data_IF_955244084280
#
_entry.id   IF_955244084280
#
_cell.length_a   1.000
_cell.length_b   1.000
_cell.length_c   1.000
_cell.angle_alpha   90.00
_cell.angle_beta   90.00
_cell.angle_gamma   90.00
#
_symmetry.space_group_name_H-M   'P 1'
#
loop_
_entity.id
_entity.type
_entity.pdbx_description
1 polymer ?
#
# COMPACT_ATOMS: atom_id res chain seq x y z
N UNK A 1 -17.19 -10.11 -4.44
CA UNK A 1 -17.06 -9.12 -4.09
C UNK A 1 -15.85 -8.84 -3.93
N UNK A 2 -15.02 -7.77 -4.23
CA UNK A 2 -13.82 -7.01 -3.84
C UNK A 2 -13.98 -5.61 -2.85
N UNK A 3 -13.63 -5.86 -1.80
CA UNK A 3 -13.67 -4.27 -0.85
C UNK A 3 -12.14 -4.12 -0.58
N UNK A 4 -12.28 -2.38 -1.13
CA UNK A 4 -11.34 -1.77 -1.04
C UNK A 4 -11.20 -0.47 -0.01
N UNK A 5 -9.99 -0.50 0.50
CA UNK A 5 -9.49 0.93 1.22
C UNK A 5 -8.37 1.72 -0.01
N UNK A 6 -9.01 3.11 0.62
CA UNK A 6 -8.13 4.15 -0.31
C UNK A 6 -7.69 5.28 0.27
N UNK A 7 -6.89 5.72 0.07
CA UNK A 7 -6.09 6.90 0.62
C UNK A 7 -6.89 7.85 0.46
N UNK A 8 -7.13 9.00 1.78
CA UNK A 8 -7.36 10.05 2.19
C UNK A 8 -6.75 11.03 2.16
N UNK A 9 -7.23 12.16 1.20
CA UNK A 9 -7.03 13.61 1.62
C UNK A 9 -7.62 14.79 2.11
N UNK A 10 -8.91 14.23 2.95
CA UNK A 10 -10.05 14.60 3.57
C UNK A 10 -10.45 15.95 2.97
N UNK A 11 -10.75 15.59 1.31
CA UNK A 11 -11.80 16.26 0.62
C UNK A 11 -13.10 15.88 0.57
N UNK A 12 -14.34 16.43 1.09
CA UNK A 12 -15.89 16.20 0.37
C UNK A 12 -15.51 15.72 -0.94
N UNK A 13 -15.14 15.83 -2.23
CA UNK A 13 -14.77 15.65 -3.40
C UNK A 13 -14.72 14.43 -3.49
N UNK A 14 -13.15 13.83 -2.62
CA UNK A 14 -13.18 12.56 -2.91
C UNK A 14 -14.13 11.54 -2.01
N UNK A 15 -14.85 11.68 -0.77
CA UNK A 15 -16.10 11.32 -0.52
C UNK A 15 -17.12 11.36 -1.47
N UNK A 16 -17.90 12.08 -2.07
CA UNK A 16 -18.65 12.63 -3.58
C UNK A 16 -18.22 11.31 -4.65
N UNK A 17 -17.16 11.04 -4.47
CA UNK A 17 -16.61 10.38 -6.01
C UNK A 17 -17.03 9.07 -5.36
N UNK A 18 -16.09 8.25 -3.92
CA UNK A 18 -16.75 7.25 -3.48
C UNK A 18 -17.65 6.71 -3.90
N UNK A 19 -18.66 7.58 -2.88
CA UNK A 19 -20.05 7.23 -3.25
C UNK A 19 -21.09 7.11 -4.38
N UNK A 20 -20.47 7.98 -5.43
CA UNK A 20 -20.86 7.62 -6.77
C UNK A 20 -20.25 5.97 -7.26
N UNK A 21 -19.20 6.17 -7.24
CA UNK A 21 -18.53 4.87 -7.53
C UNK A 21 -18.74 3.40 -6.62
N UNK A 22 -18.97 3.73 -5.48
CA UNK A 22 -20.19 2.42 -4.93
C UNK A 22 -21.50 2.11 -5.22
N UNK A 23 -21.97 3.09 -6.33
CA UNK A 23 -23.21 3.10 -6.35
C UNK A 23 -23.26 2.11 -7.97
N UNK A 24 -22.38 3.09 -8.80
CA UNK A 24 -22.27 2.42 -9.96
C UNK A 24 -21.15 0.91 -10.08
N UNK A 25 -20.57 0.57 -9.25
CA UNK A 25 -19.95 -0.96 -9.24
C UNK A 25 -20.86 -1.83 -7.71
N UNK A 26 -21.80 -2.38 -8.17
CA UNK A 26 -22.54 -2.50 -6.62
C UNK A 26 -21.69 -4.09 -6.85
N UNK A 27 -21.02 -5.08 -7.30
CA UNK A 27 -20.40 -6.17 -7.36
C UNK A 27 -19.10 -5.98 -6.45
N UNK A 28 -18.92 -4.54 -6.20
CA UNK A 28 -17.49 -4.47 -5.13
C UNK A 28 -17.74 -3.16 -4.69
N UNK A 29 -16.87 -2.93 -3.37
CA UNK A 29 -17.43 -1.83 -2.81
C UNK A 29 -16.02 -0.72 -2.27
N UNK A 30 -16.02 0.39 -1.69
CA UNK A 30 -15.07 1.18 -1.50
C UNK A 30 -15.67 1.06 0.02
N UNK A 31 -14.74 0.07 1.36
CA UNK A 31 -15.17 0.03 2.06
C UNK A 31 -14.57 1.04 3.38
N UNK A 32 -13.20 1.17 3.27
CA UNK A 32 -12.87 2.12 4.08
C UNK A 32 -11.72 3.18 3.70
N UNK A 33 -11.85 4.04 4.25
CA UNK A 33 -10.23 5.34 3.90
C UNK A 33 -9.66 5.46 4.72
N UNK A 34 -8.24 5.72 4.30
CA UNK A 34 -7.52 5.26 5.32
C UNK A 34 -6.32 6.77 5.13
N UNK A 35 -6.06 7.21 6.29
CA UNK A 35 -5.01 8.74 6.42
C UNK A 35 -4.79 8.98 7.60
N UNK A 36 -3.86 10.21 7.63
CA UNK A 36 -3.63 10.55 8.82
C UNK A 36 -2.93 12.11 8.61
N UNK A 37 -3.81 13.27 9.46
CA UNK A 37 -3.07 14.73 9.68
C UNK A 37 -1.78 15.21 9.84
N UNK A 38 -1.26 16.49 9.76
CA UNK A 38 -0.37 16.86 10.04
C UNK A 38 0.18 16.56 11.10
N UNK A 39 -0.56 16.67 12.59
CA UNK A 39 -0.76 16.59 14.01
C UNK A 39 0.22 15.42 14.65
N UNK A 40 0.02 14.76 13.63
CA UNK A 40 0.42 12.95 14.26
C UNK A 40 2.04 12.82 13.13
N UNK A 41 2.66 13.40 12.81
CA UNK A 41 3.74 13.31 11.92
C UNK A 41 5.02 12.11 12.58
N UNK A 42 4.99 12.64 13.95
CA UNK A 42 6.10 11.61 14.55
C UNK A 42 5.61 10.41 14.79
N UNK A 43 4.32 10.04 14.69
CA UNK A 43 4.01 8.68 14.61
C UNK A 43 3.30 7.71 13.47
N UNK A 44 3.88 8.68 12.62
CA UNK A 44 3.38 8.11 10.89
C UNK A 44 4.65 8.16 10.23
N UNK A 45 4.88 6.48 9.31
CA UNK A 45 6.08 6.73 8.20
C UNK A 45 5.93 7.95 7.10
N UNK A 46 5.35 8.86 7.12
CA UNK A 46 5.27 10.13 6.04
C UNK A 46 5.71 11.51 6.51
N UNK A 47 6.62 12.16 5.60
CA UNK A 47 7.14 13.64 6.37
C UNK A 47 5.96 14.47 6.94
N UNK A 48 5.67 14.91 7.39
CA UNK A 48 4.75 16.43 8.36
C UNK A 48 4.23 17.21 6.74
N UNK A 49 5.16 17.81 5.90
CA UNK A 49 5.29 18.13 5.06
C UNK A 49 4.14 17.74 3.22
N UNK A 50 4.03 16.07 3.71
CA UNK A 50 2.89 15.18 3.05
C UNK A 50 1.51 14.95 3.81
N UNK A 51 1.61 15.62 4.82
CA UNK A 51 0.29 15.43 5.58
C UNK A 51 -0.81 16.61 5.51
N UNK A 52 -1.69 15.97 4.92
CA UNK A 52 -2.94 17.46 5.11
C UNK A 52 -3.16 17.86 6.15
N UNK A 53 -3.16 18.67 6.30
CA UNK A 53 -3.64 20.35 7.18
C UNK A 53 -4.67 20.47 7.63
N UNK A 54 -5.66 19.70 8.37
CA UNK A 54 -7.00 19.46 8.70
C UNK A 54 -6.55 19.38 10.09
N UNK A 55 -7.66 20.54 10.95
CA UNK A 55 -8.21 21.13 11.93
C UNK A 55 -8.49 19.87 12.69
N UNK A 56 -8.70 19.69 13.62
CA UNK A 56 -9.46 18.65 15.13
C UNK A 56 -10.64 18.22 14.04
N UNK A 57 -11.81 19.38 14.69
CA UNK A 57 -12.97 19.81 13.80
C UNK A 57 -13.34 19.16 12.74
N UNK A 58 -12.28 19.71 11.77
CA UNK A 58 -12.69 19.20 9.64
C UNK A 58 -12.46 17.95 10.22
N UNK A 59 -11.34 17.36 10.96
CA UNK A 59 -11.23 15.70 11.19
C UNK A 59 -12.47 14.81 11.14
N UNK A 60 -13.13 15.27 12.44
CA UNK A 60 -14.24 15.07 13.32
C UNK A 60 -15.69 14.83 12.07
N UNK A 61 -15.72 16.30 11.96
CA UNK A 61 -16.83 16.02 10.46
C UNK A 61 -16.84 15.26 9.43
N UNK A 62 -15.07 15.52 8.86
CA UNK A 62 -15.29 13.99 8.05
C UNK A 62 -15.49 12.99 8.22
N UNK A 63 -15.11 12.66 9.24
CA UNK A 63 -15.51 10.81 9.84
C UNK A 63 -17.05 10.57 9.71
N UNK A 64 -17.70 11.96 10.32
CA UNK A 64 -18.84 12.04 10.07
C UNK A 64 -19.32 11.61 9.30
N UNK A 65 -19.41 12.46 8.03
CA UNK A 65 -19.64 12.27 6.82
C UNK A 65 -19.16 10.77 6.20
N UNK A 66 -18.07 10.19 6.17
CA UNK A 66 -17.93 9.15 5.99
C UNK A 66 -18.67 7.57 6.72
N UNK A 67 -18.89 7.86 7.87
CA UNK A 67 -19.53 6.95 8.54
C UNK A 67 -21.10 7.32 7.70
N UNK A 68 -21.84 8.31 7.76
CA UNK A 68 -22.50 9.08 7.14
C UNK A 68 -23.32 7.52 5.72
N UNK A 69 -22.45 7.65 4.92
CA UNK A 69 -22.16 6.96 3.78
C UNK A 69 -21.68 5.33 3.84
N UNK A 70 -21.57 4.90 5.48
CA UNK A 70 -21.63 3.60 5.48
C UNK A 70 -20.03 2.95 4.92
N UNK A 71 -19.31 3.90 5.11
CA UNK A 71 -17.65 3.55 5.10
C UNK A 71 -17.34 3.88 6.68
N UNK A 72 -15.81 3.11 6.42
CA UNK A 72 -14.87 3.07 7.40
C UNK A 72 -13.91 4.06 7.31
N UNK A 73 -13.56 4.33 9.07
CA UNK A 73 -12.38 5.37 8.68
C UNK A 73 -11.11 5.01 9.39
N UNK A 74 -9.78 4.67 8.65
CA UNK A 74 -8.75 3.74 9.27
C UNK A 74 -7.33 5.13 9.41
N UNK A 75 -6.85 5.17 11.03
CA UNK A 75 -6.17 6.15 11.56
C UNK A 75 -4.57 5.52 10.80
N UNK A 76 -3.92 6.17 10.05
CA UNK A 76 -2.53 5.29 10.32
C UNK A 76 -1.62 6.33 11.09
N UNK A 77 -0.93 5.27 12.07
CA UNK A 77 -0.10 5.58 13.09
C UNK A 77 1.27 4.99 12.98
N UNK A 78 1.50 4.25 11.37
CA UNK A 78 2.81 3.34 11.15
C UNK A 78 4.27 3.91 11.03
N UNK A 79 4.54 4.86 11.92
CA UNK A 79 5.60 4.82 11.92
C UNK A 79 6.65 3.70 12.25
N UNK A 80 7.80 3.54 11.41
CA UNK A 80 9.06 2.30 11.74
C UNK A 80 9.70 2.93 12.97
N UNK A 81 10.13 3.96 13.19
CA UNK A 81 10.82 4.41 14.37
C UNK A 81 10.30 5.36 15.13
N UNK A 82 10.41 5.68 16.62
CA UNK A 82 9.63 7.10 17.14
C UNK A 82 10.80 7.40 18.58
N UNK A 83 11.98 7.47 17.65
CA UNK A 83 12.66 7.96 18.09
C UNK A 83 14.23 6.98 19.60
N UNK A 84 14.21 8.23 20.24
CA UNK A 84 15.16 7.19 21.40
C UNK A 84 14.43 7.06 22.80
N UNK A 85 14.71 5.91 23.64
CA UNK A 85 14.19 6.25 25.01
C UNK A 85 13.38 6.75 25.83
N UNK A 86 14.33 7.96 25.48
CA UNK A 86 14.31 8.95 26.57
C UNK A 86 12.88 9.95 26.00
N UNK A 87 13.33 9.63 24.15
CA UNK A 87 11.58 10.17 23.86
C UNK A 87 10.24 10.14 23.86
N UNK A 88 10.30 8.78 23.61
CA UNK A 88 9.30 7.57 23.98
C UNK A 88 8.53 7.92 25.56
N UNK A 89 9.17 7.95 26.41
CA UNK A 89 8.83 8.27 27.45
C UNK A 89 8.20 9.99 27.75
N UNK A 90 8.65 10.10 27.33
CA UNK A 90 8.15 11.79 26.97
C UNK A 90 6.99 12.10 26.66
N UNK A 91 6.81 11.05 25.55
CA UNK A 91 5.42 11.81 24.88
C UNK A 91 4.73 9.97 24.53
N UNK A 92 4.51 9.22 25.25
CA UNK A 92 3.76 8.46 25.50
C UNK A 92 2.45 9.00 25.98
N UNK A 93 2.11 9.84 26.91
CA UNK A 93 1.11 10.40 27.25
C UNK A 93 0.59 11.49 26.72
N UNK A 94 1.15 12.02 25.26
CA UNK A 94 0.86 12.61 24.27
C UNK A 94 0.40 11.82 23.37
N UNK A 95 0.32 10.58 22.88
CA UNK A 95 0.15 9.48 22.39
C UNK A 95 -0.74 8.88 22.79
N UNK A 96 -1.39 9.18 23.98
CA UNK A 96 -2.54 8.21 24.77
C UNK A 96 -3.66 9.38 24.59
N UNK A 97 -2.95 10.78 24.53
CA UNK A 97 -4.13 12.13 24.08
C UNK A 97 -5.01 11.96 22.88
N UNK A 98 -3.70 11.72 22.29
CA UNK A 98 -4.21 11.94 20.73
C UNK A 98 -4.82 10.36 19.94
N UNK A 99 -4.66 9.29 20.87
CA UNK A 99 -5.22 7.90 20.31
C UNK A 99 -6.89 8.18 21.44
N UNK A 100 -7.00 8.72 22.79
CA UNK A 100 -8.27 9.21 22.99
C UNK A 100 -9.11 9.80 22.08
N UNK A 101 -8.29 10.81 21.62
CA UNK A 101 -9.26 11.63 20.56
C UNK A 101 -9.46 11.30 19.21
N UNK A 102 -8.31 10.01 18.81
CA UNK A 102 -9.42 9.50 17.68
C UNK A 102 -10.58 8.43 18.28
N UNK A 103 -10.12 7.73 19.10
CA UNK A 103 -11.50 6.71 19.48
C UNK A 103 -12.77 8.06 19.55
N UNK A 104 -12.16 9.02 20.41
CA UNK A 104 -13.64 9.99 20.32
C UNK A 104 -14.21 10.81 19.15
N UNK A 105 -13.24 10.90 18.11
CA UNK A 105 -13.83 11.14 16.67
C UNK A 105 -14.29 10.35 15.84
N UNK A 106 -14.84 8.78 16.32
CA UNK A 106 -15.67 7.78 15.39
C UNK A 106 -14.26 7.23 15.25
N UNK A 107 -13.26 7.18 15.27
CA UNK A 107 -11.64 6.02 14.23
C UNK A 107 -12.51 4.58 14.53
N UNK A 108 -12.50 3.86 13.30
CA UNK A 108 -12.92 2.24 13.31
C UNK A 108 -11.51 1.60 13.45
N UNK A 109 -10.74 2.06 13.26
CA UNK A 109 -9.38 1.23 12.74
C UNK A 109 -7.91 2.57 12.67
N UNK A 110 -6.98 1.31 13.51
CA UNK A 110 -5.67 2.66 13.55
C UNK A 110 -4.70 1.60 12.99
N UNK A 111 -4.17 1.64 11.94
CA UNK A 111 -3.04 1.26 11.64
C UNK A 111 -1.55 1.48 11.91
N UNK A 112 -1.29 0.43 12.46
CA UNK A 112 0.07 0.69 13.27
C UNK A 112 0.99 -0.41 12.74
N UNK A 113 2.95 -0.39 12.83
CA UNK A 113 3.99 -1.41 12.13
C UNK A 113 4.07 -1.66 13.49
N UNK A 114 4.51 -0.48 14.39
CA UNK A 114 5.30 -0.92 15.72
C UNK A 114 4.62 -1.49 16.97
N UNK A 115 5.06 -2.81 17.42
CA UNK A 115 4.16 -3.09 18.96
C UNK A 115 3.77 -2.56 19.65
N UNK A 116 4.74 -1.76 20.38
CA UNK A 116 4.72 -0.16 21.33
C UNK A 116 3.73 0.71 20.84
N UNK A 117 3.22 1.19 20.04
CA UNK A 117 2.54 1.56 20.01
C UNK A 117 0.64 1.14 19.56
N UNK A 118 0.98 -0.48 19.38
CA UNK A 118 -0.52 -1.86 19.33
C UNK A 118 -0.61 -1.30 20.89
N UNK A 119 0.65 -1.38 21.88
CA UNK A 119 0.17 -1.61 23.13
C UNK A 119 -0.15 -0.51 23.91
N UNK A 120 0.29 0.97 23.69
CA UNK A 120 -0.40 1.87 23.57
C UNK A 120 -2.16 2.43 23.30
N UNK A 121 -2.42 1.79 22.20
CA UNK A 121 -3.60 1.86 21.79
C UNK A 121 -4.45 0.94 22.45
N UNK A 122 -3.87 -0.18 23.15
CA UNK A 122 -4.75 -1.09 23.74
C UNK A 122 -4.60 -0.93 25.39
N UNK A 123 -3.73 0.27 26.15
CA UNK A 123 -3.98 0.97 27.32
C UNK A 123 -5.19 1.78 27.08
N UNK A 124 -4.73 2.61 26.16
CA UNK A 124 -6.54 3.45 25.44
C UNK A 124 -7.64 2.57 25.45
N UNK A 125 -7.64 1.51 25.11
CA UNK A 125 -8.94 1.01 24.22
C UNK A 125 -8.76 -0.38 23.32
N UNK A 126 -9.81 -1.27 24.28
CA UNK A 126 -9.77 -2.57 23.88
C UNK A 126 -10.61 -2.74 22.56
N UNK A 127 -11.39 -1.70 22.28
CA UNK A 127 -12.56 -1.69 21.20
C UNK A 127 -11.88 -1.48 20.04
N UNK A 128 -11.28 -0.40 19.55
CA UNK A 128 -11.04 -0.02 18.35
C UNK A 128 -10.08 -0.98 17.68
N UNK A 129 -10.51 -1.33 16.41
CA UNK A 129 -9.46 -2.24 15.35
C UNK A 129 -8.24 -1.53 15.72
N UNK A 130 -7.39 -2.84 15.42
CA UNK A 130 -6.24 -2.49 15.31
C UNK A 130 -5.76 -3.19 13.43
N UNK A 131 -5.20 -2.51 12.59
CA UNK A 131 -4.62 -2.79 11.70
C UNK A 131 -2.99 -2.97 11.28
N UNK A 132 -2.00 -4.10 11.24
CA UNK A 132 -1.01 -4.04 10.78
C UNK A 132 -0.33 -3.72 9.42
N UNK A 133 0.18 -2.93 9.75
CA UNK A 133 0.71 -1.89 8.49
C UNK A 133 1.87 -2.84 7.34
N UNK A 134 1.58 -2.60 6.65
CA UNK A 134 2.69 -3.57 5.64
C UNK A 134 4.45 -2.91 5.43
N UNK A 135 4.49 -1.63 6.34
CA UNK A 135 6.11 -1.40 6.88
C UNK A 135 6.30 -2.28 7.78
N UNK A 136 5.50 -3.23 8.46
CA UNK A 136 6.17 -4.07 9.57
C UNK A 136 6.18 -5.17 8.88
N UNK A 137 6.30 -5.62 7.61
CA UNK A 137 6.88 -6.56 6.86
C UNK A 137 6.46 -7.63 7.64
N UNK A 138 4.90 -8.12 7.54
CA UNK A 138 4.74 -9.78 7.77
C UNK A 138 5.05 -10.51 6.59
N UNK A 139 5.37 -11.30 6.51
CA UNK A 139 6.05 -12.60 5.57
C UNK A 139 5.76 -13.78 6.24
N UNK A 140 5.51 -13.77 7.53
CA UNK A 140 4.94 -15.24 7.78
C UNK A 140 3.69 -15.44 8.45
N UNK A 141 3.20 -16.49 8.77
CA UNK A 141 2.18 -16.85 9.52
C UNK A 141 2.20 -16.57 10.80
N UNK A 142 3.36 -16.88 11.26
CA UNK A 142 3.12 -16.94 12.91
C UNK A 142 3.58 -15.39 12.82
N UNK A 143 4.43 -14.39 12.50
CA UNK A 143 3.75 -13.04 12.38
C UNK A 143 2.51 -12.57 13.09
N UNK A 144 1.73 -13.01 12.09
CA UNK A 144 0.23 -12.63 12.38
C UNK A 144 -0.58 -13.30 13.67
N UNK A 145 0.07 -14.91 14.02
CA UNK A 145 -0.19 -15.36 15.28
C UNK A 145 0.20 -14.77 16.37
N UNK A 146 1.47 -14.32 16.80
CA UNK A 146 1.75 -13.40 17.38
C UNK A 146 1.60 -11.99 17.70
N UNK A 147 0.69 -11.35 16.78
CA UNK A 147 0.40 -10.22 16.39
C UNK A 147 -0.89 -10.45 17.42
N UNK A 148 -1.98 -11.76 16.55
CA UNK A 148 -2.93 -11.30 17.24
C UNK A 148 -3.21 -11.98 18.74
N UNK A 149 -2.27 -12.46 19.45
CA UNK A 149 -2.31 -13.15 20.68
C UNK A 149 -2.22 -11.56 21.03
N UNK A 150 -0.86 -10.91 21.04
CA UNK A 150 -0.28 -10.04 21.75
C UNK A 150 -1.35 -8.58 22.00
N UNK A 151 -1.82 -8.48 20.55
CA UNK A 151 -2.51 -7.25 20.37
C UNK A 151 -4.16 -6.96 19.86
N UNK A 152 -4.78 -8.29 19.78
CA UNK A 152 -5.87 -8.27 19.03
C UNK A 152 -6.23 -7.72 17.66
N UNK A 153 -5.24 -8.15 16.92
CA UNK A 153 -5.83 -7.39 15.68
C UNK A 153 -6.98 -7.57 14.96
N UNK A 154 -7.30 -7.07 14.29
CA UNK A 154 -8.60 -7.43 13.28
C UNK A 154 -8.12 -7.59 11.66
N UNK A 155 -7.17 -6.51 11.58
CA UNK A 155 -6.38 -6.59 9.83
C UNK A 155 -5.35 -6.69 9.63
N UNK A 156 -4.83 -7.34 8.73
CA UNK A 156 -3.68 -7.22 8.47
C UNK A 156 -2.91 -6.76 6.76
N UNK A 157 -2.00 -5.66 6.26
CA UNK A 157 -1.65 -5.15 5.18
C UNK A 157 -0.44 -6.42 5.00
N UNK A 158 -0.43 -7.23 4.32
CA UNK A 158 0.39 -8.11 4.14
C UNK A 158 2.00 -7.25 3.52
N UNK A 159 3.17 -7.87 3.83
CA UNK A 159 4.38 -7.16 2.92
C UNK A 159 4.38 -6.99 1.63
N UNK A 160 4.45 -6.24 0.84
CA UNK A 160 4.23 -6.24 -0.85
C UNK A 160 5.40 -7.16 -1.50
N UNK A 161 6.39 -6.98 -0.63
CA UNK A 161 7.05 -8.64 -1.51
C UNK A 161 6.60 -9.82 -1.09
N UNK A 162 5.07 -10.18 -0.43
CA UNK A 162 4.77 -11.40 -0.94
C UNK A 162 3.63 -11.33 -1.80
N UNK A 163 3.11 -10.43 -2.61
CA UNK A 163 2.15 -10.67 -3.23
C UNK A 163 2.09 -11.29 -4.27
N UNK A 164 3.81 -12.13 -4.77
CA UNK A 164 3.83 -12.99 -5.67
C UNK A 164 3.94 -14.31 -5.16
N UNK A 165 3.94 -14.66 -3.42
CA UNK A 165 4.31 -15.49 -2.83
C UNK A 165 2.97 -16.35 -2.36
N UNK A 166 2.12 -17.35 -3.36
CA UNK A 166 1.22 -17.65 -3.61
C UNK A 166 0.73 -18.83 -3.01
N UNK A 167 2.02 -19.65 -1.94
CA UNK A 167 2.07 -20.20 -1.02
C UNK A 167 1.49 -20.20 0.30
N UNK A 168 2.33 -18.82 0.67
CA UNK A 168 2.33 -17.99 1.54
C UNK A 168 1.16 -17.78 1.85
N UNK A 169 0.25 -16.92 0.86
CA UNK A 169 -1.22 -16.02 0.58
C UNK A 169 -1.83 -17.40 1.25
N UNK A 170 -2.09 -18.39 0.53
CA UNK A 170 -2.79 -19.51 0.92
C UNK A 170 -3.07 -20.00 2.31
N UNK A 171 -1.76 -20.27 2.48
CA UNK A 171 -1.68 -20.24 4.53
C UNK A 171 -1.80 -19.38 5.24
N UNK A 172 -2.07 -18.17 4.69
CA UNK A 172 -2.42 -16.92 5.52
C UNK A 172 -3.92 -16.65 5.47
N UNK A 173 -4.45 -16.81 3.92
CA UNK A 173 -5.88 -16.60 4.02
C UNK A 173 -6.87 -17.50 4.92
N UNK A 174 -6.32 -19.01 4.88
CA UNK A 174 -7.07 -19.54 6.07
C UNK A 174 -6.64 -19.67 7.18
N UNK A 175 -5.45 -18.93 7.62
CA UNK A 175 -5.19 -19.05 8.95
C UNK A 175 -5.64 -17.51 9.83
N UNK A 176 -5.91 -16.87 8.51
CA UNK A 176 -6.38 -15.30 8.97
C UNK A 176 -8.57 -15.34 9.40
N UNK A 177 -8.79 -16.10 7.81
CA UNK A 177 -10.10 -16.61 8.04
C UNK A 177 -10.87 -17.30 9.18
N UNK A 178 -9.76 -18.17 10.08
CA UNK A 178 -9.65 -19.01 11.13
C UNK A 178 -10.20 -17.67 12.56
N UNK A 179 -9.16 -16.94 12.62
CA UNK A 179 -9.05 -15.60 13.51
C UNK A 179 -10.16 -14.66 13.03
N UNK A 180 -11.17 -14.85 12.28
CA UNK A 180 -11.38 -13.37 11.90
C UNK A 180 -10.72 -12.31 11.67
N UNK A 181 -9.34 -12.43 11.15
CA UNK A 181 -8.73 -11.51 10.56
C UNK A 181 -8.64 -10.92 9.07
N UNK A 182 -8.70 -10.17 9.08
CA UNK A 182 -8.77 -9.46 7.28
C UNK A 182 -7.51 -9.41 6.62
N UNK A 183 -7.08 -10.12 5.67
CA UNK A 183 -5.80 -9.82 4.72
C UNK A 183 -5.90 -9.07 3.84
N UNK A 184 -5.30 -7.89 3.98
CA UNK A 184 -4.95 -6.84 2.51
C UNK A 184 -3.99 -7.06 1.75
N UNK A 185 -4.25 -7.01 0.78
CA UNK A 185 -2.84 -6.73 -0.34
C UNK A 185 -2.65 -5.21 -0.70
N UNK A 186 -1.61 -4.82 -1.23
CA UNK A 186 -1.88 -3.13 -1.57
C UNK A 186 -1.36 -3.76 -3.51
N UNK A 187 -2.48 -3.09 -4.22
CA UNK A 187 -2.14 -3.72 -5.47
C UNK A 187 -1.60 -2.62 -6.42
N UNK A 188 -1.73 -1.32 -6.25
CA UNK A 188 -0.77 -0.68 -6.91
C UNK A 188 0.68 0.71 -6.37
N UNK A 189 1.34 -0.40 -5.14
CA UNK A 189 2.47 0.16 -4.72
C UNK A 189 3.51 -0.47 -5.37
N UNK A 190 4.90 0.41 -5.39
CA UNK A 190 5.62 -0.22 -6.49
C UNK A 190 7.08 -0.38 -5.66
N UNK A 191 7.41 0.22 -4.26
CA UNK A 191 8.18 -0.20 -3.43
C UNK A 191 8.39 -1.88 -3.31
N UNK A 192 8.57 -2.10 -3.69
CA UNK A 192 8.98 -4.00 -3.41
C UNK A 192 10.33 -4.31 -3.69
N UNK A 193 11.49 -4.07 -4.58
CA UNK A 193 12.79 -4.21 -4.49
C UNK A 193 13.28 -3.52 -5.38
N UNK A 194 13.90 -2.14 -5.01
CA UNK A 194 13.97 -0.96 -5.31
C UNK A 194 15.82 -0.80 -6.16
N UNK A 195 16.20 -1.58 -5.56
CA UNK A 195 17.66 -1.77 -6.41
C UNK A 195 18.08 -2.73 -7.12
N UNK A 196 18.48 -2.71 -8.13
CA UNK A 196 19.16 -3.61 -9.09
C UNK A 196 20.48 -3.96 -9.40
N UNK A 197 21.45 -4.90 -9.01
CA UNK A 197 22.39 -5.66 -9.47
C UNK A 197 22.82 -5.09 -10.83
N UNK A 198 24.14 -5.72 -10.81
CA UNK A 198 24.91 -5.47 -11.83
C UNK A 198 23.98 -6.53 -13.14
N UNK A 199 23.56 -7.39 -13.06
CA UNK A 199 22.47 -8.71 -13.85
C UNK A 199 20.82 -8.27 -13.87
N UNK A 200 20.91 -7.12 -13.58
CA UNK A 200 19.48 -6.81 -13.24
C UNK A 200 18.54 -7.39 -12.41
N UNK A 201 19.19 -7.82 -11.97
CA UNK A 201 18.35 -8.49 -10.22
C UNK A 201 17.78 -7.52 -9.54
N UNK A 202 16.99 -7.68 -9.05
CA UNK A 202 16.03 -6.46 -7.79
C UNK A 202 15.70 -7.11 -6.74
N UNK A 203 16.43 -6.12 -5.48
CA UNK A 203 16.45 -6.79 -4.33
C UNK A 203 15.95 -5.26 -3.84
N UNK A 204 16.10 -5.54 -2.28
CA UNK A 204 15.92 -4.28 -1.33
C UNK A 204 16.38 -4.53 -0.29
N UNK A 205 17.54 -3.47 0.17
CA UNK A 205 18.61 -3.66 1.39
C UNK A 205 18.40 -2.59 2.20
N UNK A 206 17.61 -2.44 1.96
CA UNK A 206 16.94 -0.68 3.06
C UNK A 206 15.29 -1.13 4.05
N UNK A 207 14.62 -1.75 3.06
CA UNK A 207 12.98 -2.51 3.90
C UNK A 207 12.48 -1.47 4.45
N UNK A 208 12.34 -1.68 5.85
CA UNK A 208 11.33 -0.22 6.77
C UNK A 208 12.83 1.02 7.16
N UNK A 209 13.84 1.01 6.66
CA UNK A 209 14.66 2.04 6.61
C UNK A 209 14.02 3.06 5.84
N UNK A 210 13.64 3.11 4.68
CA UNK A 210 13.23 4.17 3.88
C UNK A 210 11.87 5.09 4.52
N UNK A 211 11.41 3.92 5.49
CA UNK A 211 10.81 5.39 6.43
C UNK A 211 11.08 5.71 7.88
N UNK A 212 12.47 5.35 7.81
CA UNK A 212 13.14 5.34 9.49
C UNK A 212 13.30 7.08 9.62
N UNK A 213 13.26 7.61 8.46
CA UNK A 213 13.75 9.15 8.37
C UNK A 213 12.37 9.99 8.24
N UNK A 214 11.76 9.95 8.12
CA UNK A 214 10.56 9.95 7.88
C UNK A 214 9.30 10.08 9.05
N UNK A 215 9.64 8.93 9.57
CA UNK A 215 9.07 8.68 11.04
C UNK A 215 9.82 9.34 11.86
N UNK A 216 10.83 10.06 11.86
CA UNK A 216 12.04 10.61 12.91
C UNK A 216 11.94 12.16 12.80
N UNK A 217 10.73 12.85 11.63
CA UNK A 217 10.81 13.87 11.64
C UNK A 217 11.20 14.72 10.09
N UNK A 218 12.09 13.69 9.86
CA UNK A 218 13.40 14.50 8.73
C UNK A 218 12.55 15.03 7.67
N UNK A 219 12.80 16.01 6.95
CA UNK A 219 12.03 16.75 6.22
C UNK A 219 12.79 16.19 4.55
N UNK A 220 12.41 16.94 3.80
CA UNK A 220 12.97 15.81 2.04
C UNK A 220 14.68 16.42 2.09
N UNK A 221 14.35 18.00 1.95
CA UNK A 221 15.62 18.16 1.66
C UNK A 221 16.91 16.94 2.58
N UNK A 222 16.50 16.84 3.73
CA UNK A 222 17.39 16.09 4.79
C UNK A 222 17.57 14.76 4.33
N UNK A 223 15.82 14.24 3.99
CA UNK A 223 16.17 12.87 3.42
C UNK A 223 16.98 12.49 1.85
N UNK A 224 16.94 13.61 1.16
CA UNK A 224 17.58 13.22 -0.38
C UNK A 224 19.18 13.69 -0.18
N UNK A 225 20.00 14.74 0.87
CA UNK A 225 20.85 14.78 1.52
C UNK A 225 21.56 13.93 2.46
N UNK A 226 20.88 13.37 2.65
CA UNK A 226 21.66 12.03 3.56
C UNK A 226 22.26 10.18 3.26
N UNK A 227 22.47 10.63 1.90
CA UNK A 227 22.57 9.51 1.55
C UNK A 227 21.88 8.21 1.47
N UNK A 228 20.52 8.67 1.36
CA UNK A 228 19.15 7.98 1.12
C UNK A 228 18.95 7.02 0.29
N UNK A 229 18.94 6.02 0.16
CA UNK A 229 18.57 5.28 -1.48
C UNK A 229 16.98 5.69 -1.93
N UNK A 230 16.50 6.61 -1.85
CA UNK A 230 15.34 7.34 -2.90
C UNK A 230 15.70 7.38 -4.25
N UNK A 231 17.20 8.39 -4.50
CA UNK A 231 17.77 8.30 -5.50
C UNK A 231 17.95 6.98 -6.57
N UNK A 232 18.33 6.27 -5.90
CA UNK A 232 19.14 4.74 -6.29
C UNK A 232 17.96 3.80 -6.20
N UNK A 233 17.09 3.88 -5.72
CA UNK A 233 15.59 3.07 -5.90
C UNK A 233 14.84 3.58 -6.73
N UNK A 234 15.06 5.00 -7.31
CA UNK A 234 14.04 5.72 -8.33
C UNK A 234 14.80 5.44 -9.95
N UNK A 235 16.65 5.32 -9.84
CA UNK A 235 17.21 5.61 -10.71
C UNK A 235 17.41 4.12 -11.36
N UNK A 236 17.04 2.76 -10.34
CA UNK A 236 17.00 1.78 -11.23
C UNK A 236 15.90 1.44 -11.08
N UNK A 237 14.58 1.92 -11.02
CA UNK A 237 13.55 1.29 -12.36
C UNK A 237 13.35 2.29 -13.76
N UNK A 238 14.43 2.61 -13.79
CA UNK A 238 14.56 3.06 -15.60
C UNK A 238 14.10 2.28 -16.54
N UNK A 239 13.58 0.93 -16.35
CA UNK A 239 13.10 -0.21 -17.51
C UNK A 239 11.92 -0.81 -17.59
N UNK A 240 11.38 -0.67 -18.73
CA UNK A 240 10.06 -1.72 -18.32
C UNK A 240 10.62 -3.36 -17.73
N UNK A 241 11.55 -3.78 -17.80
CA UNK A 241 11.61 -5.14 -16.71
C UNK A 241 11.34 -4.84 -15.32
N UNK A 242 12.42 -3.72 -14.76
CA UNK A 242 12.41 -3.19 -13.45
C UNK A 242 10.58 -3.06 -13.25
N UNK A 243 10.15 -3.07 -13.84
CA UNK A 243 8.59 -2.26 -13.52
C UNK A 243 7.53 -3.53 -13.52
N UNK A 244 8.06 -4.79 -14.37
CA UNK A 244 7.63 -6.47 -14.46
C UNK A 244 7.51 -6.58 -13.34
N UNK A 245 8.99 -6.70 -13.01
CA UNK A 245 9.73 -7.13 -11.16
C UNK A 245 8.94 -6.67 -10.31
N UNK A 246 8.27 -5.37 -10.12
CA UNK A 246 7.88 -5.03 -9.28
C UNK A 246 6.46 -5.83 -9.15
N UNK A 247 5.92 -6.16 -7.83
CA UNK A 247 5.02 -7.20 -7.13
C UNK A 247 3.66 -6.34 -7.32
N UNK A 248 3.40 -5.65 -8.23
CA UNK A 248 1.73 -5.18 -8.61
C UNK A 248 0.72 -6.36 -9.20
N UNK A 249 -0.23 -5.78 -8.25
CA UNK A 249 -1.87 -6.93 -8.64
C UNK A 249 -2.61 -5.58 -9.86
N UNK A 250 -3.02 -5.77 -11.46
CA UNK A 250 -3.92 -5.53 -12.02
C UNK A 250 -5.17 -5.93 -11.35
N UNK A 251 -6.19 -5.19 -11.98
CA UNK A 251 -7.57 -5.12 -11.97
C UNK A 251 -7.76 -6.39 -12.22
N UNK A 252 -7.53 -6.69 -13.65
CA UNK A 252 -8.20 -8.13 -13.88
C UNK A 252 -7.38 -9.54 -13.04
N UNK A 253 -6.28 -9.28 -12.48
CA UNK A 253 -5.68 -10.28 -11.67
C UNK A 253 -6.22 -10.39 -10.13
N UNK A 254 -7.12 -9.50 -9.91
CA UNK A 254 -7.63 -9.72 -8.59
C UNK A 254 -8.72 -11.00 -8.20
N UNK A 255 -8.84 -11.38 -9.19
CA UNK A 255 -9.83 -12.71 -9.15
C UNK A 255 -8.83 -13.96 -9.30
N UNK A 256 -7.61 -13.87 -9.20
CA UNK A 256 -6.51 -14.92 -9.11
C UNK A 256 -6.58 -15.34 -7.60
N UNK A 257 -6.43 -13.90 -6.73
CA UNK A 257 -6.71 -13.83 -5.37
C UNK A 257 -7.84 -13.97 -4.81
N UNK A 258 -8.72 -13.76 -5.58
CA UNK A 258 -10.03 -14.39 -4.82
C UNK A 258 -10.34 -15.76 -4.69
N UNK A 259 -9.82 -16.72 -5.36
CA UNK A 259 -9.44 -18.09 -5.40
C UNK A 259 -8.92 -18.40 -4.42
N UNK A 260 -8.13 -17.71 -3.72
CA UNK A 260 -7.28 -18.10 -2.99
C UNK A 260 -8.04 -17.50 -1.50
N UNK A 261 -9.00 -16.66 -1.37
CA UNK A 261 -9.51 -16.36 -0.15
C UNK A 261 -9.00 -14.82 0.16
N UNK A 262 -8.64 -14.37 -0.48
CA UNK A 262 -7.81 -12.78 -0.47
C UNK A 262 -9.15 -11.76 -1.20
N UNK A 263 -9.75 -10.81 -1.01
CA UNK A 263 -10.32 -9.99 -1.59
C UNK A 263 -10.96 -8.51 -0.91
N UNK A 264 -9.67 -8.35 -0.06
CA UNK A 264 -9.52 -7.18 0.48
C UNK A 264 -8.24 -6.25 -0.02
N UNK A 265 -8.52 -5.47 -0.74
CA UNK A 265 -7.27 -4.01 -1.56
C UNK A 265 -6.92 -3.19 -1.18
N UNK A 266 -5.79 -2.84 -1.43
CA UNK A 266 -5.58 -1.40 -1.06
C UNK A 266 -5.04 -0.78 -1.78
N UNK A 267 -5.84 0.33 -2.13
CA UNK A 267 -5.32 1.13 -3.29
C UNK A 267 -4.35 2.57 -2.49
N UNK A 268 -3.16 2.17 -3.20
CA UNK A 268 -2.28 3.41 -2.72
C UNK A 268 -2.72 4.49 -3.61
N UNK A 269 -2.67 6.50 -2.89
CA UNK A 269 -2.51 7.53 -3.86
C UNK A 269 -3.27 8.55 -2.84
N UNK A 270 -2.74 8.63 -1.61
CA UNK A 270 -3.29 9.61 -0.83
C UNK A 270 -2.79 11.31 -1.06
N UNK A 271 -1.81 11.35 -1.87
CA UNK A 271 -0.88 12.64 -2.19
C UNK A 271 -1.55 12.59 -3.64
N UNK A 272 -2.18 12.09 -4.28
CA UNK A 272 -2.65 12.43 -5.84
C UNK A 272 -4.22 13.15 -5.91
N UNK A 273 -4.17 14.21 -6.85
CA UNK A 273 -5.38 14.53 -7.02
C UNK A 273 -6.84 13.86 -7.10
N UNK A 274 -8.26 14.53 -6.33
CA UNK A 274 -9.45 13.60 -6.91
C UNK A 274 -9.40 12.98 -8.02
N UNK A 275 -9.52 13.63 -9.59
CA UNK A 275 -9.27 13.35 -10.60
C UNK A 275 -8.59 11.79 -10.98
N UNK A 276 -7.11 12.13 -10.51
CA UNK A 276 -6.25 11.24 -10.44
C UNK A 276 -6.51 9.88 -9.54
N UNK A 277 -6.86 9.84 -8.91
CA UNK A 277 -7.49 8.91 -7.96
C UNK A 277 -8.51 8.21 -8.14
N UNK A 278 -9.67 9.06 -9.02
CA UNK A 278 -11.04 8.59 -9.80
C UNK A 278 -10.30 7.41 -10.79
N UNK A 279 -9.68 8.02 -11.76
CA UNK A 279 -9.15 6.89 -12.74
C UNK A 279 -8.81 5.83 -12.44
N UNK A 280 -7.96 5.23 -11.02
CA UNK A 280 -7.33 4.53 -10.68
C UNK A 280 -8.33 3.26 -9.98
N UNK A 281 -8.95 3.88 -8.96
CA UNK A 281 -10.07 3.05 -8.71
C UNK A 281 -11.12 2.95 -9.11
N UNK A 282 -11.41 3.28 -10.43
CA UNK A 282 -12.62 3.29 -11.40
C UNK A 282 -12.40 2.08 -12.12
N UNK A 283 -10.81 2.16 -12.17
CA UNK A 283 -10.51 0.39 -13.10
C UNK A 283 -10.35 -0.40 -11.64
N UNK A 284 -9.79 -0.13 -10.67
CA UNK A 284 -10.07 -1.46 -9.90
C UNK A 284 -11.42 -1.75 -9.52
N UNK A 285 -12.49 -1.51 -9.57
CA UNK A 285 -13.68 -1.54 -8.99
C UNK A 285 -14.86 -1.97 -10.45
N UNK A 286 -13.94 -1.56 -11.14
CA UNK A 286 -14.49 -2.21 -13.13
C UNK A 286 -13.78 -3.38 -13.30
N UNK A 287 -12.83 -3.91 -12.58
CA UNK A 287 -12.34 -5.22 -12.61
C UNK A 287 -11.25 -5.06 -13.94
N UNK A 288 -11.07 -3.92 -14.48
CA UNK A 288 -10.73 -3.76 -16.16
C UNK A 288 -10.05 -2.52 -16.18
N UNK A 289 -9.23 -2.35 -17.32
CA UNK A 289 -8.21 -1.24 -17.42
C UNK A 289 -7.47 -1.25 -18.70
N UNK A 290 -8.00 -0.51 -19.48
CA UNK A 290 -7.25 -0.15 -20.77
C UNK A 290 -6.45 0.80 -21.02
N UNK A 291 -5.49 0.96 -21.39
CA UNK A 291 -3.84 1.89 -21.65
C UNK A 291 -2.66 0.81 -20.91
N UNK A 292 -1.85 2.15 -20.71
CA UNK A 292 -0.70 1.92 -20.10
C UNK A 292 -0.88 1.82 -18.69
N UNK A 293 -0.46 0.53 -18.18
CA UNK A 293 -0.70 -0.07 -16.76
C UNK A 293 -0.03 0.66 -15.83
N UNK A 294 1.31 1.54 -16.29
CA UNK A 294 2.32 2.78 -15.19
C UNK A 294 1.15 3.64 -14.56
N UNK A 295 -0.01 3.98 -15.27
CA UNK A 295 -1.03 5.34 -14.90
C UNK A 295 -1.60 4.74 -13.20
N UNK A 296 -1.46 3.45 -13.25
CA UNK A 296 -2.44 2.92 -12.11
C UNK A 296 -1.67 3.26 -10.79
N UNK A 297 -0.21 3.50 -10.98
CA UNK A 297 0.81 3.24 -10.22
C UNK A 297 0.46 4.73 -9.54
N UNK A 298 0.59 4.70 -8.16
CA UNK A 298 0.68 6.24 -7.49
C UNK A 298 1.97 7.33 -7.69
N UNK A 299 3.76 6.78 -7.78
CA UNK A 299 4.41 7.82 -7.77
C UNK A 299 4.97 7.74 -9.22
N UNK A 300 4.03 8.10 -10.14
CA UNK A 300 4.76 8.63 -11.50
C UNK A 300 5.06 9.85 -11.93
N UNK A 301 5.02 10.71 -10.57
CA UNK A 301 5.87 12.05 -9.88
C UNK A 301 7.09 12.05 -10.19
N UNK A 302 7.72 10.93 -9.47
CA UNK A 302 9.17 10.57 -9.53
C UNK A 302 9.73 9.85 -10.56
N UNK A 303 8.89 9.70 -11.69
CA UNK A 303 9.12 8.59 -13.01
C UNK A 303 8.87 8.81 -14.28
N UNK A 304 7.92 10.00 -14.64
CA UNK A 304 7.20 10.16 -15.81
C UNK A 304 8.07 11.79 -15.90
N UNK A 305 8.16 12.28 -17.11
CA UNK A 305 7.92 13.11 -17.96
C UNK A 305 7.36 14.52 -17.50
N UNK A 306 7.53 15.37 -17.28
CA UNK A 306 6.26 16.51 -16.46
C UNK A 306 5.74 17.24 -18.52
N UNK A 307 4.74 16.68 -18.57
CA UNK A 307 3.80 17.12 -19.19
C UNK A 307 2.94 18.94 -18.89
N UNK A 308 2.58 19.46 -19.88
CA UNK A 308 1.17 20.53 -19.97
C UNK A 308 0.37 19.53 -18.65
N UNK A 309 -0.02 18.45 -19.26
CA UNK A 309 -1.52 17.66 -18.66
C UNK A 309 -1.28 16.91 -17.59
N UNK A 310 0.34 16.87 -17.00
CA UNK A 310 0.64 16.32 -15.87
C UNK A 310 1.74 15.37 -16.08
N UNK A 311 1.98 14.44 -15.02
CA UNK A 311 2.86 13.28 -15.25
C UNK A 311 2.09 12.38 -16.20
N UNK A 312 3.46 12.15 -16.96
CA UNK A 312 3.14 11.23 -17.93
C UNK A 312 4.70 9.90 -18.00
N UNK A 313 3.86 8.38 -18.08
CA UNK A 313 5.09 7.57 -17.42
C UNK A 313 6.01 7.40 -18.48
N UNK A 314 7.47 7.61 -18.38
CA UNK A 314 8.49 7.53 -19.23
C UNK A 314 7.88 6.21 -20.47
N UNK A 315 7.57 5.08 -20.06
CA UNK A 315 7.38 3.50 -20.67
C UNK A 315 5.87 3.87 -21.11
N UNK A 316 5.92 2.93 -21.94
CA UNK A 316 4.45 2.24 -22.28
C UNK A 316 3.95 0.88 -22.16
N UNK A 317 3.33 0.17 -20.79
CA UNK A 317 3.59 -1.40 -20.90
C UNK A 317 1.66 -1.34 -21.16
N UNK A 318 1.54 -1.96 -22.39
CA UNK A 318 -0.21 -2.10 -22.61
C UNK A 318 -0.77 -3.19 -21.24
N UNK A 319 -1.46 -2.74 -20.84
CA UNK A 319 -2.08 -3.27 -19.88
C UNK A 319 -2.86 -4.69 -19.98
N UNK A 320 -3.55 -4.90 -21.47
CA UNK A 320 -4.16 -6.04 -21.95
C UNK A 320 -3.05 -7.02 -21.93
N UNK A 321 -1.93 -6.96 -22.70
CA UNK A 321 -0.39 -7.33 -23.01
C UNK A 321 0.16 -7.97 -21.97
N UNK A 322 -0.32 -8.00 -20.82
CA UNK A 322 -0.30 -8.27 -19.75
C UNK A 322 -1.04 -9.44 -18.81
N UNK A 323 -1.76 -9.65 -19.59
CA UNK A 323 -2.88 -11.18 -19.75
C UNK A 323 -2.27 -12.22 -19.74
N UNK A 324 -2.37 -13.14 -18.62
CA UNK A 324 -2.12 -14.75 -17.71
C UNK A 324 -0.40 -14.45 -17.44
N UNK A 325 0.23 -13.18 -17.23
CA UNK A 325 1.36 -12.93 -16.50
C UNK A 325 1.89 -13.52 -14.79
N UNK A 326 0.68 -13.28 -14.33
CA UNK A 326 0.79 -13.40 -12.95
C UNK A 326 0.09 -15.16 -12.92
N UNK A 327 -0.03 -16.10 -14.09
CA UNK A 327 -0.64 -17.27 -13.89
C UNK A 327 0.51 -18.25 -13.48
N UNK A 328 1.89 -17.87 -13.75
CA UNK A 328 2.88 -18.14 -13.89
C UNK A 328 3.48 -18.54 -12.09
N UNK A 329 2.79 -17.60 -11.48
CA UNK A 329 3.37 -17.75 -9.74
C UNK A 329 1.77 -18.58 -9.38
N UNK A 330 0.85 -18.80 -9.32
CA UNK A 330 -0.42 -19.81 -9.55
C UNK A 330 -0.41 -20.40 -9.70
N UNK A 331 0.24 -20.90 -10.94
CA UNK A 331 0.39 -22.40 -11.05
C UNK A 331 2.00 -22.96 -10.86
N UNK A 332 2.73 -22.21 -10.44
CA UNK A 332 4.40 -22.91 -9.93
C UNK A 332 4.27 -22.07 -8.50
N UNK A 333 2.79 -22.76 -7.66
CA UNK A 333 2.88 -21.65 -6.07
C UNK A 333 4.37 -22.21 -4.99
N UNK A 334 5.21 -23.03 -5.49
CA UNK A 334 6.14 -23.28 -4.85
C UNK A 334 7.60 -22.13 -5.61
N UNK A 335 7.14 -21.29 -6.30
CA UNK A 335 8.14 -20.32 -6.94
C UNK A 335 8.40 -19.15 -6.14
N UNK A 336 8.88 -18.99 -5.35
CA UNK A 336 8.88 -17.91 -4.63
C UNK A 336 10.41 -16.57 -5.38
N UNK A 337 9.80 -15.91 -5.81
CA UNK A 337 10.87 -14.34 -6.28
C UNK A 337 12.45 -14.19 -4.90
N UNK A 338 11.47 -14.35 -3.66
CA UNK A 338 12.99 -14.00 -2.91
C UNK A 338 14.00 -14.88 -2.80
N UNK A 339 13.67 -16.37 -3.56
CA UNK A 339 14.84 -17.09 -3.94
C UNK A 339 15.56 -17.48 -4.84
N UNK A 340 15.45 -16.42 -5.43
CA UNK A 340 15.80 -16.04 -7.04
C UNK A 340 16.54 -15.05 -7.27
N UNK A 341 17.74 -15.36 -8.04
CA UNK A 341 18.14 -13.96 -8.95
C UNK A 341 17.61 -13.72 -10.57
N UNK A 342 16.96 -12.81 -10.12
CA UNK A 342 16.51 -12.41 -11.39
C UNK A 342 17.54 -12.27 -12.35
N UNK A 343 16.93 -12.78 -13.62
CA UNK A 343 18.32 -12.69 -15.22
C UNK A 343 19.12 -13.75 -14.70
N UNK A 344 19.20 -14.39 -13.83
CA UNK A 344 19.95 -15.42 -13.24
C UNK A 344 19.72 -16.93 -13.08
N UNK A 345 19.14 -17.03 -11.96
CA UNK A 345 18.20 -18.48 -11.70
C UNK A 345 16.55 -18.55 -12.22
N UNK A 346 16.05 -17.24 -12.52
CA UNK A 346 15.06 -16.84 -12.93
C UNK A 346 14.32 -16.22 -14.27
N UNK A 347 14.44 -16.49 -15.22
CA UNK A 347 14.24 -15.66 -16.16
C UNK A 347 12.96 -15.14 -16.71
N UNK A 348 11.76 -15.34 -15.94
CA UNK A 348 10.53 -15.59 -16.03
C UNK A 348 10.05 -14.02 -16.44
N UNK A 349 10.00 -13.38 -15.86
CA UNK A 349 9.79 -11.74 -16.13
C UNK A 349 10.51 -11.01 -18.04
N UNK A 350 11.68 -11.44 -18.04
CA UNK A 350 12.41 -11.09 -19.30
C UNK A 350 12.29 -11.66 -20.19
N UNK A 351 11.83 -12.86 -20.20
CA UNK A 351 10.65 -14.04 -21.59
C UNK A 351 9.63 -13.21 -21.59
N UNK A 352 8.99 -12.75 -20.51
CA UNK A 352 7.48 -12.35 -20.69
C UNK A 352 7.93 -11.04 -21.65
N UNK A 353 8.81 -9.85 -20.93
CA UNK A 353 8.78 -8.95 -21.78
C UNK A 353 9.47 -8.84 -23.32
N UNK A 354 10.09 -9.69 -23.49
CA UNK A 354 10.09 -9.97 -25.03
C UNK A 354 9.12 -10.34 -26.02
N UNK A 355 8.22 -11.27 -25.54
CA UNK A 355 6.70 -11.83 -25.73
C UNK A 355 6.45 -10.45 -26.50
N UNK A 356 5.78 -9.55 -25.33
CA UNK A 356 4.89 -8.34 -25.38
C UNK A 356 5.63 -7.13 -26.41
N UNK A 357 6.67 -7.35 -26.19
CA UNK A 357 7.59 -6.48 -26.92
C UNK A 357 7.44 -6.46 -28.87
N UNK A 358 7.68 -7.64 -28.91
CA UNK A 358 8.09 -8.65 -30.06
C UNK A 358 6.16 -8.42 -30.91
N UNK A 359 4.82 -8.74 -29.99
CA UNK A 359 3.55 -8.60 -30.35
C UNK A 359 3.49 -7.36 -30.78
N UNK A 360 4.40 -6.13 -30.76
CA UNK A 360 3.86 -4.60 -31.10
C UNK A 360 4.16 -4.75 -32.48
N UNK A 361 4.82 -5.36 -33.36
CA UNK A 361 5.32 -5.18 -34.70
C UNK A 361 4.15 -5.75 -35.84
N UNK A 362 3.40 -6.62 -35.22
CA UNK A 362 2.82 -7.03 -36.08
C UNK A 362 1.23 -6.42 -36.32
N UNK A 363 0.61 -5.12 -35.64
CA UNK A 363 -0.37 -4.35 -35.49
C UNK A 363 -0.09 -3.18 -35.67
N UNK A 364 1.21 -2.46 -36.55
CA UNK A 364 1.38 -1.43 -36.75
C UNK A 364 1.13 -0.61 -38.02
#
# INVERSE_FOLDING_TARGET
>A
MNLFKIGCNFSDDLLKMVVKLNQLYPNNRIEEFYGSRRCSSWLTARPGYRLPDVSKKQFVQFVDAVHANSIEFNYTLNASCIGKKSDIAKEEDEAKQYIHFLVSAGVDTITVSLPYVAKIIRDVSSKIKIEVSTIAHIDSVTQVSVWAEKYDIKKVCVSLNKNRDIAFLESLAKYCDKLGIVPTLMVNEFCGNGLTNKSGATGCIYREHCYQLHSLGYEREECLDGGYPMNECTASRNTKLAWLKMPFIRPEDMKLYNNIGINHFKITGRTGSTAYMEGIIQAYMSETYMGNTLNLWKHLETIGEASEDGFSPKYFIDNRKLDGFLDYWFNHKNHICANEVCGETCTYCDIFLKKIDETSWENS
#
